data_IF_363787481157
#
_entry.id   IF_363787481157
#
_cell.length_a   1.000
_cell.length_b   1.000
_cell.length_c   1.000
_cell.angle_alpha   90.00
_cell.angle_beta   90.00
_cell.angle_gamma   90.00
#
_symmetry.space_group_name_H-M   'P 1'
#
loop_
_entity.id
_entity.type
_entity.pdbx_description
1 polymer ?
#
# COMPACT_ATOMS: atom_id res chain seq x y z
N UNK A 1 -7.67 -4.63 -1.67
CA UNK A 1 -8.92 -4.95 -2.35
C UNK A 1 -8.38 -4.66 -3.83
N UNK A 2 -8.60 -6.19 -4.46
CA UNK A 2 -8.73 -6.41 -5.51
C UNK A 2 -9.93 -6.36 -6.34
N UNK A 3 -10.14 -6.36 -7.87
CA UNK A 3 -11.26 -6.44 -8.50
C UNK A 3 -10.93 -6.47 -10.23
N UNK A 4 -12.00 -7.10 -10.63
CA UNK A 4 -11.95 -6.78 -12.53
C UNK A 4 -11.69 -5.71 -12.96
N UNK A 5 -11.18 -5.51 -13.67
CA UNK A 5 -11.13 -3.99 -14.78
C UNK A 5 -11.53 -5.08 -16.20
N UNK A 6 -12.89 -5.02 -16.22
CA UNK A 6 -13.64 -5.44 -17.55
C UNK A 6 -13.30 -5.35 -18.85
N UNK A 7 -12.32 -4.22 -19.24
CA UNK A 7 -12.01 -3.75 -20.20
C UNK A 7 -10.82 -2.39 -20.10
N UNK A 8 -10.79 -2.05 -21.82
CA UNK A 8 -10.16 -0.45 -21.56
C UNK A 8 -10.26 0.66 -20.91
N UNK A 9 -9.39 1.41 -20.77
CA UNK A 9 -10.25 2.50 -19.50
C UNK A 9 -8.89 3.20 -18.97
N UNK A 10 -9.11 4.59 -18.12
CA UNK A 10 -8.47 4.77 -16.86
C UNK A 10 -8.93 4.93 -15.73
N UNK A 11 -7.38 4.16 -15.11
CA UNK A 11 -7.82 3.83 -13.63
C UNK A 11 -7.19 5.15 -13.15
N UNK A 12 -8.16 5.11 -12.25
CA UNK A 12 -7.57 6.73 -11.46
C UNK A 12 -7.84 6.25 -9.50
N UNK A 13 -6.99 6.52 -9.10
CA UNK A 13 -7.15 6.85 -7.25
C UNK A 13 -7.44 8.25 -6.86
N UNK A 14 -8.83 8.40 -5.84
CA UNK A 14 -9.15 9.14 -5.57
C UNK A 14 -9.34 9.11 -4.50
N UNK A 15 -8.45 10.51 -3.36
CA UNK A 15 -8.85 10.74 -2.13
C UNK A 15 -9.99 12.06 -1.72
N UNK A 16 -10.85 11.72 -0.67
CA UNK A 16 -11.85 12.87 -0.80
C UNK A 16 -11.49 12.79 0.67
N UNK A 17 -11.12 14.07 1.40
CA UNK A 17 -10.65 14.44 2.56
C UNK A 17 -12.04 14.87 3.34
N UNK A 18 -11.63 14.60 4.44
CA UNK A 18 -12.80 14.06 5.67
C UNK A 18 -13.42 15.57 6.04
N UNK A 19 -12.14 16.24 6.08
CA UNK A 19 -12.61 18.12 6.94
C UNK A 19 -13.36 19.18 5.24
N UNK A 20 -13.56 18.76 4.14
CA UNK A 20 -14.49 19.08 2.86
C UNK A 20 -13.06 19.82 1.88
N UNK A 21 -12.26 19.34 2.51
CA UNK A 21 -11.16 20.10 1.34
C UNK A 21 -11.20 19.55 -0.41
N UNK A 22 -10.54 19.67 -1.45
CA UNK A 22 -10.83 19.57 -2.66
C UNK A 22 -10.08 17.93 -2.60
N UNK A 23 -10.84 17.09 -3.30
CA UNK A 23 -10.75 15.70 -3.71
C UNK A 23 -9.09 15.72 -4.36
N UNK A 24 -8.31 14.66 -4.63
CA UNK A 24 -6.99 14.56 -4.69
C UNK A 24 -7.35 13.46 -5.29
N UNK A 25 -7.12 13.83 -7.25
CA UNK A 25 -7.18 12.32 -8.23
C UNK A 25 -5.41 12.07 -8.56
N UNK A 26 -5.03 10.93 -8.69
CA UNK A 26 -3.51 10.28 -9.05
C UNK A 26 -4.63 9.08 -9.91
N UNK A 27 -3.66 9.52 -11.25
CA UNK A 27 -3.53 8.52 -12.38
C UNK A 27 -2.80 7.37 -11.85
N UNK A 28 -3.62 6.11 -12.28
CA UNK A 28 -2.77 5.10 -11.79
C UNK A 28 -2.38 4.22 -12.71
N UNK A 29 -3.13 4.11 -13.91
CA UNK A 29 -3.35 3.18 -15.04
C UNK A 29 -4.18 3.28 -16.23
N UNK A 30 -3.67 2.97 -17.30
CA UNK A 30 -4.58 2.96 -18.97
C UNK A 30 -4.14 1.40 -19.05
N UNK A 31 -5.41 0.87 -18.64
CA UNK A 31 -6.05 -0.50 -19.63
C UNK A 31 -6.25 -0.19 -20.69
N UNK A 32 -5.27 -1.32 -21.69
CA UNK A 32 -5.86 -1.70 -22.80
C UNK A 32 -6.95 -3.04 -23.00
N UNK A 33 -7.12 -3.21 -22.37
CA UNK A 33 -7.99 -4.58 -21.85
C UNK A 33 -8.17 -4.82 -20.54
N UNK A 34 -8.89 -6.03 -20.25
CA UNK A 34 -9.45 -6.59 -19.29
C UNK A 34 -8.09 -7.33 -18.37
N UNK A 35 -7.88 -6.53 -17.24
CA UNK A 35 -6.70 -7.01 -16.24
C UNK A 35 -7.43 -6.93 -14.85
N UNK A 36 -6.39 -7.02 -13.43
CA UNK A 36 -6.80 -6.84 -12.46
C UNK A 36 -6.47 -5.56 -11.38
N UNK A 37 -7.24 -5.04 -10.80
CA UNK A 37 -6.44 -3.73 -10.13
C UNK A 37 -6.23 -3.95 -8.94
N UNK A 38 -5.24 -3.56 -7.62
CA UNK A 38 -5.25 -4.26 -6.66
C UNK A 38 -5.23 -2.37 -5.46
N UNK A 39 -5.71 -2.76 -5.14
CA UNK A 39 -5.63 -1.58 -3.93
C UNK A 39 -4.84 -1.82 -2.56
N UNK A 40 -3.92 -1.34 -2.26
CA UNK A 40 -2.81 -1.42 -1.24
C UNK A 40 -2.74 -0.25 -0.01
N UNK A 41 -3.00 -0.39 0.88
CA UNK A 41 -2.49 0.64 2.15
C UNK A 41 -1.74 0.32 3.20
N UNK A 42 -1.08 1.32 4.15
CA UNK A 42 -0.34 0.91 5.18
C UNK A 42 -0.57 1.91 5.88
N UNK A 43 -1.04 1.56 7.31
CA UNK A 43 -1.02 2.82 8.29
C UNK A 43 0.35 2.86 9.23
N UNK A 44 0.60 4.02 9.57
CA UNK A 44 1.81 4.02 10.12
C UNK A 44 2.20 3.61 11.05
N UNK A 45 1.11 3.60 12.09
CA UNK A 45 0.74 2.53 13.24
C UNK A 45 1.23 1.29 13.42
N UNK A 46 0.48 0.74 12.11
CA UNK A 46 0.92 -0.56 11.71
C UNK A 46 2.16 -0.73 11.45
N UNK A 47 2.41 0.33 10.85
CA UNK A 47 4.09 -0.07 10.31
C UNK A 47 5.14 -0.06 11.72
N UNK A 48 4.46 0.65 12.41
CA UNK A 48 5.57 0.89 13.75
C UNK A 48 5.40 -0.28 14.65
N UNK A 49 3.91 -1.11 15.07
CA UNK A 49 3.76 -1.76 15.28
C UNK A 49 4.47 -3.15 15.22
N UNK A 50 4.35 -3.38 14.39
CA UNK A 50 5.19 -4.55 13.33
C UNK A 50 6.45 -4.71 13.65
N UNK A 51 7.21 -3.84 13.76
CA UNK A 51 8.42 -3.42 14.10
C UNK A 51 9.11 -3.26 15.20
N UNK A 52 7.88 -2.95 16.04
CA UNK A 52 8.30 -3.00 17.53
C UNK A 52 8.22 -4.57 18.06
N UNK A 53 7.12 -4.95 17.47
CA UNK A 53 6.96 -6.29 17.29
C UNK A 53 8.16 -7.48 17.40
N UNK A 54 8.75 -7.30 16.38
CA UNK A 54 10.33 -7.87 15.50
C UNK A 54 11.25 -7.61 16.22
N UNK A 55 11.47 -6.13 16.41
CA UNK A 55 12.77 -5.87 17.79
C UNK A 55 12.86 -6.69 18.95
N UNK A 56 11.40 -6.16 19.51
CA UNK A 56 10.87 -6.70 20.68
C UNK A 56 10.99 -8.96 21.16
N UNK A 57 11.15 -9.16 20.04
CA UNK A 57 11.28 -10.64 19.57
C UNK A 57 12.78 -11.13 19.81
N UNK A 58 12.97 -10.30 18.07
CA UNK A 58 14.34 -10.72 18.43
C UNK A 58 15.70 -10.81 19.65
N UNK A 59 15.18 -9.13 20.01
CA UNK A 59 15.83 -8.89 21.64
C UNK A 59 15.63 -10.69 23.17
N UNK A 60 14.49 -10.65 22.45
CA UNK A 60 14.23 -12.07 23.93
C UNK A 60 14.79 -13.30 23.45
N UNK A 61 15.21 -13.71 22.40
CA UNK A 61 16.08 -14.53 21.63
C UNK A 61 17.25 -14.41 21.79
N UNK A 62 17.84 -13.15 22.14
CA UNK A 62 19.33 -12.80 21.43
C UNK A 62 19.53 -12.88 20.31
N UNK A 63 18.25 -12.86 19.12
CA UNK A 63 18.75 -13.05 17.37
C UNK A 63 19.25 -11.79 16.93
N UNK A 64 19.96 -11.43 15.65
CA UNK A 64 20.29 -10.56 15.31
C UNK A 64 18.47 -10.58 14.09
N UNK A 65 18.49 -9.08 13.31
CA UNK A 65 17.22 -8.94 13.29
C UNK A 65 17.54 -8.07 12.04
N UNK A 66 17.16 -8.99 10.68
CA UNK A 66 17.63 -8.16 9.78
C UNK A 66 16.16 -7.66 8.94
N UNK A 67 16.37 -6.61 8.35
CA UNK A 67 15.20 -6.04 7.48
C UNK A 67 15.78 -5.92 5.81
N UNK A 68 15.21 -6.33 4.60
CA UNK A 68 15.26 -6.39 3.58
C UNK A 68 13.65 -5.32 2.66
N UNK A 69 14.24 -4.67 2.11
CA UNK A 69 12.98 -3.74 1.31
C UNK A 69 13.67 -3.47 -0.30
N UNK A 70 12.68 -3.92 -1.28
CA UNK A 70 13.11 -3.17 -2.31
C UNK A 70 13.11 -1.90 -2.67
N UNK A 71 13.91 -1.00 -2.88
CA UNK A 71 13.87 0.54 -2.98
C UNK A 71 14.13 1.35 -4.43
N UNK A 72 13.71 -0.21 -5.30
CA UNK A 72 13.95 0.42 -7.09
C UNK A 72 12.69 -0.36 -7.29
N UNK A 73 11.92 0.55 -8.02
CA UNK A 73 10.61 0.13 -8.54
C UNK A 73 10.42 -0.44 -10.51
#
# INVERSE_FOLDING_TARGET
TDFLVPGAGHLKMVFEPADGGEAVEYPVFDFEEAGIAMGMYNLDESIIGFARACMNYGLNLGWPVYLSTKNTI
#
